data_IF_929928605059
#
_entry.id   IF_929928605059
#
_cell.length_a   1.000
_cell.length_b   1.000
_cell.length_c   1.000
_cell.angle_alpha   90.00
_cell.angle_beta   90.00
_cell.angle_gamma   90.00
#
_symmetry.space_group_name_H-M   'P 1'
#
loop_
_entity.id
_entity.type
_entity.pdbx_description
1 polymer ?
#
# COMPACT_ATOMS: atom_id res chain seq x y z
N UNK A 1 14.24 -20.34 0.52
CA UNK A 1 12.76 -19.47 0.35
C UNK A 1 12.41 -19.51 -1.12
N UNK A 2 11.29 -19.78 -1.54
CA UNK A 2 10.39 -19.92 -3.19
C UNK A 2 11.43 -19.16 -4.16
N UNK A 3 11.77 -19.68 -5.33
CA UNK A 3 11.63 -18.30 -6.38
C UNK A 3 10.30 -17.87 -6.47
N UNK A 4 10.58 -16.75 -6.81
CA UNK A 4 9.27 -15.87 -7.41
C UNK A 4 9.26 -15.49 -8.94
N UNK A 5 8.23 -15.77 -8.91
CA UNK A 5 7.77 -15.11 -10.59
C UNK A 5 7.69 -13.74 -10.89
N UNK A 6 7.78 -13.26 -12.36
CA UNK A 6 7.84 -12.06 -12.66
C UNK A 6 6.17 -11.68 -12.33
N UNK A 7 6.12 -10.32 -11.68
CA UNK A 7 4.59 -9.98 -11.49
C UNK A 7 4.46 -9.19 -12.77
N UNK A 8 2.61 -9.64 -13.39
CA UNK A 8 2.28 -9.41 -14.49
C UNK A 8 1.68 -7.99 -14.68
N UNK A 9 2.38 -7.61 -15.58
CA UNK A 9 2.15 -6.05 -15.62
C UNK A 9 1.52 -5.25 -16.53
N UNK A 10 0.75 -5.96 -16.87
CA UNK A 10 -0.49 -5.74 -18.44
C UNK A 10 -1.86 -5.40 -18.09
N UNK A 11 -2.23 -4.08 -17.14
CA UNK A 11 -2.67 -3.34 -16.92
C UNK A 11 -2.68 -1.59 -16.75
N UNK A 12 -3.28 -0.73 -16.89
CA UNK A 12 -3.21 0.93 -16.90
C UNK A 12 -3.74 1.15 -15.83
N UNK A 13 -4.27 1.07 -14.85
CA UNK A 13 -4.65 1.61 -13.69
C UNK A 13 -4.74 0.80 -12.43
N UNK A 14 -4.23 1.07 -11.57
CA UNK A 14 -4.30 0.74 -10.38
C UNK A 14 -4.59 1.56 -8.95
N UNK A 15 -5.05 0.90 -7.80
CA UNK A 15 -5.58 1.93 -6.61
C UNK A 15 -4.64 0.68 -5.76
N UNK A 16 -3.62 1.81 -4.71
CA UNK A 16 -3.09 1.50 -3.69
C UNK A 16 -3.79 1.85 -2.61
N UNK A 17 -4.37 0.81 -1.85
CA UNK A 17 -5.12 0.85 -0.57
C UNK A 17 -4.20 0.68 0.44
N UNK A 18 -4.31 1.34 1.27
CA UNK A 18 -3.17 1.12 2.87
C UNK A 18 -3.91 1.76 4.30
N UNK A 19 -3.33 1.39 5.48
CA UNK A 19 -3.90 1.91 6.37
C UNK A 19 -3.23 3.11 6.74
N UNK A 20 -1.99 3.13 6.90
CA UNK A 20 -1.37 4.73 7.17
C UNK A 20 -0.45 5.08 6.06
N UNK A 21 -0.19 6.44 6.34
CA UNK A 21 1.05 6.87 5.54
C UNK A 21 2.30 6.32 5.81
N UNK A 22 3.45 6.22 4.95
CA UNK A 22 4.48 5.30 4.77
C UNK A 22 4.03 4.05 4.32
N UNK A 23 2.76 3.17 4.63
CA UNK A 23 2.98 1.83 4.28
C UNK A 23 3.04 1.63 2.76
N UNK A 24 2.88 1.96 1.54
CA UNK A 24 3.38 2.25 0.34
C UNK A 24 5.46 1.60 0.19
N UNK A 25 5.79 3.19 1.09
CA UNK A 25 6.79 3.25 0.78
C UNK A 25 7.66 1.91 1.56
N UNK A 26 7.84 1.86 2.52
CA UNK A 26 7.97 0.66 3.43
C UNK A 26 7.81 -0.67 2.51
N UNK A 27 6.85 -0.81 1.55
CA UNK A 27 6.34 -1.82 0.84
C UNK A 27 6.60 -1.88 -1.00
N UNK A 28 6.19 -0.87 -1.32
CA UNK A 28 6.70 -0.67 -2.80
C UNK A 28 6.65 0.72 -3.24
N UNK A 29 6.58 1.57 -3.29
CA UNK A 29 7.01 2.41 -3.72
C UNK A 29 7.76 2.82 -5.34
N UNK A 30 8.70 2.12 -4.55
CA UNK A 30 9.82 1.65 -5.98
C UNK A 30 9.13 1.01 -7.26
N UNK A 31 8.06 0.00 -6.78
CA UNK A 31 7.91 -0.76 -7.68
C UNK A 31 6.73 0.90 -8.64
N UNK A 32 5.94 1.27 -7.86
CA UNK A 32 5.26 2.79 -8.01
C UNK A 32 5.79 3.36 -8.85
N UNK A 33 6.95 4.04 -8.21
CA UNK A 33 7.71 4.92 -9.16
C UNK A 33 8.00 4.43 -10.85
N UNK A 34 8.48 2.68 -10.75
CA UNK A 34 8.53 2.20 -11.92
C UNK A 34 7.39 2.45 -12.75
N UNK A 35 5.69 1.87 -12.60
CA UNK A 35 5.12 1.52 -13.01
C UNK A 35 4.71 3.60 -13.33
N UNK A 36 4.63 4.62 -13.08
CA UNK A 36 4.01 5.30 -13.09
C UNK A 36 5.20 5.78 -14.37
N UNK A 37 6.51 5.54 -14.00
CA UNK A 37 7.54 6.18 -15.37
C UNK A 37 7.39 5.10 -16.82
N UNK A 38 6.61 4.59 -16.61
CA UNK A 38 5.59 3.70 -17.49
C UNK A 38 4.61 4.07 -18.39
N UNK A 39 4.43 5.25 -17.44
CA UNK A 39 3.17 5.72 -17.68
C UNK A 39 1.69 5.79 -17.27
N UNK A 40 1.49 4.35 -16.27
CA UNK A 40 0.73 3.59 -15.12
C UNK A 40 -0.13 4.62 -14.12
N UNK A 41 -1.48 4.35 -14.47
CA UNK A 41 -1.95 5.91 -13.53
C UNK A 41 -2.00 4.94 -12.31
N UNK A 42 -1.40 5.44 -11.19
CA UNK A 42 -1.44 5.01 -9.73
C UNK A 42 -2.00 5.58 -8.72
N UNK A 43 -3.06 5.30 -8.10
CA UNK A 43 -3.92 6.51 -7.20
C UNK A 43 -4.26 5.27 -5.72
N UNK A 44 -3.52 6.49 -4.74
CA UNK A 44 -3.52 6.31 -3.47
C UNK A 44 -4.75 6.44 -2.75
N UNK A 45 -5.58 5.62 -1.83
CA UNK A 45 -6.23 5.70 -0.71
C UNK A 45 -5.70 5.07 0.79
N UNK A 46 -6.17 6.43 1.91
CA UNK A 46 -5.07 6.24 3.18
C UNK A 46 -6.30 5.89 3.94
N UNK A 47 -6.55 4.62 5.11
CA UNK A 47 -7.63 5.11 5.10
C UNK A 47 -7.51 5.34 6.83
N UNK A 48 -6.58 6.16 7.33
CA UNK A 48 -6.19 6.75 8.57
C UNK A 48 -4.70 7.71 8.10
N UNK A 49 -5.06 9.06 8.74
CA UNK A 49 -4.20 10.07 8.39
C UNK A 49 -2.64 9.29 9.67
N UNK A 50 -2.71 8.23 10.31
CA UNK A 50 -1.81 7.93 10.87
C UNK A 50 -1.47 8.36 12.33
N UNK A 51 -2.54 9.12 12.90
CA UNK A 51 -2.74 10.31 13.43
C UNK A 51 -2.04 9.58 14.71
N UNK A 52 -2.16 8.42 15.24
CA UNK A 52 -1.26 7.79 16.84
C UNK A 52 0.02 7.31 16.83
N UNK A 53 0.37 7.38 15.39
CA UNK A 53 1.85 6.90 15.21
C UNK A 53 3.16 7.65 15.84
N UNK A 54 3.06 8.87 16.00
CA UNK A 54 3.58 9.63 17.10
C UNK A 54 3.05 9.99 18.55
N UNK A 55 3.57 9.23 19.44
CA UNK A 55 3.51 9.19 20.81
C UNK A 55 3.33 10.11 21.60
N UNK A 56 4.33 10.76 21.45
CA UNK A 56 4.62 12.55 22.29
C UNK A 56 4.25 13.55 21.65
N UNK A 57 3.84 13.31 20.22
CA UNK A 57 2.53 14.27 19.87
C UNK A 57 1.31 14.09 20.01
N UNK A 58 -0.01 14.89 20.07
CA UNK A 58 -1.28 14.82 19.50
C UNK A 58 -1.74 15.09 18.51
N UNK A 59 -2.84 13.69 18.62
CA UNK A 59 -3.21 12.66 16.90
C UNK A 59 -3.21 14.48 16.52
N UNK A 60 -4.54 15.30 17.26
CA UNK A 60 -4.72 17.03 15.83
C UNK A 60 -3.76 17.38 14.82
N UNK A 61 -2.28 17.14 15.86
CA UNK A 61 -0.90 17.69 15.44
C UNK A 61 -0.44 16.98 14.79
N UNK A 62 -0.43 15.88 14.42
CA UNK A 62 0.20 14.05 13.71
C UNK A 62 -0.44 14.38 12.27
N UNK A 63 -2.20 14.21 12.61
CA UNK A 63 -2.67 14.17 11.36
C UNK A 63 -2.18 14.76 9.94
N UNK A 64 -2.46 16.47 10.06
CA UNK A 64 -2.09 17.17 9.11
C UNK A 64 -0.34 16.99 9.05
N UNK A 65 0.49 16.70 9.51
CA UNK A 65 1.81 16.46 8.72
C UNK A 65 1.94 15.49 8.38
N UNK A 66 1.45 14.31 8.69
CA UNK A 66 1.86 13.11 8.00
C UNK A 66 0.96 12.87 6.47
N UNK A 67 0.34 13.80 6.70
CA UNK A 67 -0.90 14.01 5.34
C UNK A 67 0.08 14.81 4.54
N UNK A 68 0.77 15.57 4.86
CA UNK A 68 1.82 16.79 4.12
C UNK A 68 2.95 15.51 3.43
N UNK A 69 3.81 15.05 4.64
CA UNK A 69 4.67 14.12 4.17
C UNK A 69 4.31 13.10 3.07
N UNK A 70 2.93 12.12 3.51
CA UNK A 70 2.51 11.49 2.16
C UNK A 70 2.46 12.21 0.87
N UNK A 71 1.87 13.28 0.74
CA UNK A 71 1.58 14.29 -0.51
C UNK A 71 2.46 14.57 -0.77
N UNK A 72 4.13 14.63 -0.32
CA UNK A 72 5.39 15.00 -1.04
C UNK A 72 5.76 13.37 -0.95
N UNK A 73 5.71 12.17 -0.31
CA UNK A 73 6.26 10.84 -0.91
C UNK A 73 5.66 10.74 -2.51
N UNK A 74 4.40 10.97 -2.58
CA UNK A 74 3.69 11.27 -3.82
C UNK A 74 3.70 11.84 -4.51
N UNK A 75 4.31 12.94 -4.66
CA UNK A 75 5.07 13.29 -5.71
C UNK A 75 6.40 13.13 -5.85
N UNK A 76 6.92 12.56 -5.31
CA UNK A 76 8.54 11.64 -5.77
C UNK A 76 8.31 10.50 -6.60
N UNK A 77 7.17 9.35 -5.95
CA UNK A 77 6.81 8.20 -7.46
C UNK A 77 6.10 8.33 -8.21
N UNK A 78 5.58 10.02 -8.72
CA UNK A 78 4.64 9.97 -9.83
C UNK A 78 3.21 9.65 -9.89
N UNK A 79 2.61 9.88 -8.22
CA UNK A 79 1.33 9.34 -8.20
C UNK A 79 0.71 10.77 -7.50
N UNK A 80 -0.48 11.31 -8.44
CA UNK A 80 -1.11 12.39 -8.65
C UNK A 80 -2.61 12.28 -7.88
N UNK A 81 -2.97 11.34 -7.76
CA UNK A 81 -4.27 11.12 -7.09
C UNK A 81 -3.79 10.38 -5.31
N UNK A 82 -4.74 11.40 -4.38
CA UNK A 82 -4.27 11.00 -3.02
C UNK A 82 -5.44 11.13 -2.09
N UNK A 83 -6.39 10.28 -1.46
CA UNK A 83 -7.83 10.34 -1.12
C UNK A 83 -7.10 9.66 0.68
N UNK A 84 -7.74 10.66 1.60
CA UNK A 84 -7.34 10.21 2.72
C UNK A 84 -9.42 10.21 3.27
N UNK A 85 -9.39 8.69 4.00
CA UNK A 85 -10.71 8.32 4.33
C UNK A 85 -11.13 9.01 6.24
N UNK A 86 -9.72 9.02 6.42
CA UNK A 86 -10.08 10.10 7.79
C UNK A 86 -10.45 8.77 9.45
N UNK A 87 -10.14 7.60 9.00
CA UNK A 87 -11.36 6.89 9.89
C UNK A 87 -10.21 6.97 10.91
N UNK A 88 -10.29 5.90 12.43
CA UNK A 88 -9.49 6.97 13.13
C UNK A 88 -8.23 5.34 13.16
N UNK A 89 -7.12 6.09 13.04
CA UNK A 89 -5.95 5.07 13.13
C UNK A 89 -5.80 4.36 14.74
N UNK A 90 -4.97 2.79 14.10
CA UNK A 90 -5.40 2.22 15.59
C UNK A 90 -6.75 1.67 16.06
N UNK A 91 -8.09 1.71 15.40
CA UNK A 91 -8.89 1.42 15.90
C UNK A 91 -9.91 1.06 14.64
N UNK A 92 -9.42 0.44 13.62
CA UNK A 92 -10.12 -0.34 12.29
C UNK A 92 -10.36 -1.29 12.61
N UNK A 93 -11.71 -1.34 12.24
CA UNK A 93 -12.91 -2.96 12.32
C UNK A 93 -12.95 -3.38 11.02
N UNK A 94 -12.87 -4.27 10.90
CA UNK A 94 -13.56 -5.12 9.82
C UNK A 94 -15.01 -5.24 9.54
N UNK A 95 -15.74 -4.53 8.30
CA UNK A 95 -17.12 -5.01 8.71
C UNK A 95 -17.57 -3.56 7.59
N UNK A 96 -19.31 -3.81 7.32
CA UNK A 96 -19.74 -3.22 6.01
C UNK A 96 -19.39 -1.66 6.26
N UNK A 97 -18.83 -0.89 7.31
CA UNK A 97 -18.76 0.28 7.25
C UNK A 97 -17.41 0.82 6.18
N UNK A 98 -16.98 -0.23 6.88
CA UNK A 98 -15.14 0.01 6.13
C UNK A 98 -15.02 -0.44 4.40
N UNK A 99 -15.68 -1.24 4.53
CA UNK A 99 -16.02 -2.01 3.08
C UNK A 99 -16.63 -1.39 1.87
N UNK A 100 -17.52 -0.48 2.99
CA UNK A 100 -18.65 0.48 1.95
C UNK A 100 -17.45 1.71 1.29
N UNK A 101 -16.84 2.28 2.19
CA UNK A 101 -15.71 3.11 2.13
C UNK A 101 -14.79 2.35 0.77
N UNK A 102 -14.58 1.41 1.03
CA UNK A 102 -13.33 0.99 0.31
C UNK A 102 -13.99 0.43 -1.18
N UNK A 103 -15.26 0.07 -1.60
CA UNK A 103 -16.00 -0.35 -2.53
C UNK A 103 -16.75 0.84 -2.82
N UNK A 104 -16.54 2.37 -2.78
CA UNK A 104 -16.54 3.66 -2.89
C UNK A 104 -15.54 3.93 -3.51
N UNK A 105 -14.09 4.21 -2.94
CA UNK A 105 -13.47 3.94 -3.92
C UNK A 105 -12.56 3.27 -4.70
N UNK A 106 -13.19 2.22 -4.93
CA UNK A 106 -13.00 1.29 -6.28
C UNK A 106 -13.89 1.49 -7.17
N UNK A 107 -15.08 2.03 -6.80
CA UNK A 107 -16.47 2.87 -8.00
C UNK A 107 -15.88 3.57 -8.42
N UNK A 108 -15.04 4.84 -8.06
CA UNK A 108 -14.61 6.05 -8.50
C UNK A 108 -13.19 5.93 -8.98
N UNK A 109 -12.08 4.77 -8.90
CA UNK A 109 -10.93 5.07 -9.38
C UNK A 109 -11.03 3.86 -10.42
N UNK A 110 -12.04 3.47 -10.70
CA UNK A 110 -12.30 2.03 -11.45
C UNK A 110 -10.82 1.55 -11.93
N UNK A 111 -10.03 0.58 -10.73
CA UNK A 111 -8.98 0.26 -10.94
C UNK A 111 -9.24 -1.23 -11.57
N UNK A 112 -7.64 -1.63 -12.88
CA UNK A 112 -7.51 -3.35 -13.10
C UNK A 112 -6.80 -4.19 -11.77
N UNK A 113 -5.96 -3.21 -11.05
CA UNK A 113 -5.63 -4.27 -9.84
C UNK A 113 -5.65 -3.23 -8.71
N UNK A 114 -5.53 -4.18 -7.36
CA UNK A 114 -5.33 -3.73 -6.26
C UNK A 114 -3.82 -3.50 -6.23
N UNK A 115 -3.27 -2.49 -5.05
CA UNK A 115 -2.24 -2.62 -4.42
C UNK A 115 -2.37 -2.33 -2.64
N UNK A 116 -1.60 -2.83 -2.04
CA UNK A 116 -1.68 -3.24 -0.84
C UNK A 116 -0.67 -3.42 -0.21
N UNK A 117 -0.45 -3.36 1.61
CA UNK A 117 0.55 -3.97 2.26
C UNK A 117 0.25 -5.54 2.57
N UNK A 118 1.03 -5.84 2.98
CA UNK A 118 1.05 -7.07 3.89
C UNK A 118 -0.07 -7.26 4.80
N UNK A 119 -1.19 -8.41 4.29
CA UNK A 119 -2.88 -8.40 5.14
C UNK A 119 -2.45 -9.60 6.40
N UNK A 120 -1.22 -10.52 6.07
CA UNK A 120 -0.90 -11.46 7.13
C UNK A 120 -1.37 -10.94 8.16
N UNK A 121 -1.05 -12.58 8.98
CA UNK A 121 -1.39 -12.01 11.00
C UNK A 121 0.16 -11.77 11.23
N UNK A 122 1.01 -12.04 10.40
CA UNK A 122 3.14 -11.57 10.98
C UNK A 122 3.44 -11.01 9.11
N UNK A 123 4.35 -10.70 9.77
CA UNK A 123 5.89 -10.32 8.97
C UNK A 123 6.57 -11.70 8.20
N UNK A 124 6.39 -12.78 8.94
CA UNK A 124 7.19 -13.69 9.04
C UNK A 124 7.20 -13.85 10.25
N UNK A 125 7.23 -15.04 10.91
CA UNK A 125 7.64 -15.42 12.63
C UNK A 125 8.68 -14.80 13.14
N UNK A 126 8.97 -14.50 14.06
CA UNK A 126 7.75 -14.52 15.19
C UNK A 126 7.45 -13.03 14.93
N UNK A 127 7.24 -12.20 14.05
CA UNK A 127 6.96 -10.67 14.22
C UNK A 127 5.57 -10.35 13.72
N UNK A 128 4.84 -10.06 14.39
CA UNK A 128 3.37 -9.94 14.47
C UNK A 128 2.83 -8.47 14.13
N UNK A 129 2.01 -8.70 12.73
CA UNK A 129 1.46 -7.46 11.83
C UNK A 129 0.54 -6.77 12.79
N UNK A 130 0.62 -5.41 12.11
CA UNK A 130 -0.02 -4.36 12.89
C UNK A 130 -1.89 -5.25 12.28
N UNK A 131 -2.68 -4.28 13.47
CA UNK A 131 -4.03 -4.86 13.22
C UNK A 131 -4.57 -4.13 12.17
N UNK A 132 -4.57 -2.73 11.87
CA UNK A 132 -5.19 -1.97 10.84
C UNK A 132 -4.91 -2.67 9.66
N UNK A 133 -3.16 -2.74 9.39
CA UNK A 133 -2.79 -3.36 8.06
C UNK A 133 -3.79 -5.10 7.87
N UNK A 134 -3.89 -5.53 8.89
CA UNK A 134 -4.87 -7.30 8.77
C UNK A 134 -6.64 -6.74 8.45
N UNK A 135 -7.05 -5.66 8.92
CA UNK A 135 -7.93 -5.31 8.44
C UNK A 135 -8.38 -4.70 7.29
N UNK A 136 -7.29 -3.51 7.01
CA UNK A 136 -7.53 -2.58 5.75
C UNK A 136 -7.78 -3.95 4.53
N UNK A 137 -6.12 -4.74 4.73
CA UNK A 137 -6.08 -5.60 3.51
C UNK A 137 -7.36 -7.26 3.54
N UNK A 138 -7.33 -7.32 4.46
CA UNK A 138 -8.57 -8.25 4.31
C UNK A 138 -10.11 -7.48 3.81
N UNK A 139 -10.54 -6.28 4.47
CA UNK A 139 -11.94 -5.36 3.78
C UNK A 139 -11.58 -5.15 2.30
N UNK A 140 -10.30 -4.84 1.61
CA UNK A 140 -10.40 -4.61 0.67
C UNK A 140 -10.25 -5.63 -0.25
N UNK A 141 -10.26 -6.89 -0.63
CA UNK A 141 -10.97 -8.05 -1.20
C UNK A 141 -11.98 -8.64 -1.44
N UNK A 142 -12.61 -8.29 0.22
CA UNK A 142 -14.27 -8.23 0.19
C UNK A 142 -14.50 -7.12 -0.71
N UNK A 143 -13.89 -5.97 -0.31
CA UNK A 143 -14.94 -4.63 -0.91
C UNK A 143 -14.82 -4.76 -2.90
N UNK A 144 -13.96 -5.08 -3.34
CA UNK A 144 -13.91 -5.19 -4.49
C UNK A 144 -14.94 -6.19 -5.27
N UNK A 145 -14.82 -7.36 -3.96
CA UNK A 145 -16.70 -7.93 -4.90
C UNK A 145 -17.73 -7.06 -4.48
N UNK A 146 -17.59 -6.59 -3.36
CA UNK A 146 -19.04 -5.39 -3.20
C UNK A 146 -18.74 -4.44 -4.38
N UNK A 147 -17.82 -3.59 -4.98
CA UNK A 147 -17.64 -2.73 -5.75
C UNK A 147 -18.33 -3.27 -7.04
N UNK A 148 -17.94 -4.67 -7.46
CA UNK A 148 -18.69 -5.35 -8.64
C UNK A 148 -20.07 -5.84 -8.34
N UNK A 149 -20.61 -5.79 -7.49
CA UNK A 149 -21.78 -5.71 -7.40
C UNK A 149 -23.40 -5.11 -7.20
N UNK A 150 -24.25 -4.92 -7.95
CA UNK A 150 -25.06 -3.68 -8.52
C UNK A 150 -26.44 -3.18 -7.04
N UNK A 151 -26.17 -4.89 -5.73
CA UNK A 151 -27.17 -4.51 -4.74
C UNK A 151 -26.50 -4.63 -4.08
N UNK A 152 -24.94 -4.66 -3.80
CA UNK A 152 -24.29 -3.80 -2.35
C UNK A 152 -24.24 -2.41 -2.61
N UNK A 153 -23.91 -1.78 -1.35
CA UNK A 153 -24.14 -0.28 -1.08
C UNK A 153 -24.59 0.19 -1.84
N UNK A 154 -26.05 -0.04 -2.40
CA UNK A 154 -26.97 0.71 -3.36
C UNK A 154 -27.18 2.32 -2.90
N UNK A 155 -26.99 2.67 -1.88
CA UNK A 155 -26.78 4.03 -1.12
C UNK A 155 -25.61 4.75 -2.07
N UNK A 156 -24.78 4.13 -2.35
CA UNK A 156 -23.68 5.43 -3.31
C UNK A 156 -24.06 5.12 -4.63
N UNK A 157 -23.93 6.28 -5.12
CA UNK A 157 -24.55 6.98 -6.36
C UNK A 157 -23.38 6.94 -7.34
N UNK A 158 -23.00 5.77 -7.39
CA UNK A 158 -21.63 5.36 -8.17
C UNK A 158 -21.64 3.76 -8.88
N UNK A 159 -21.56 4.35 -10.27
CA UNK A 159 -21.81 3.12 -10.92
C UNK A 159 -20.89 1.33 -10.63
N UNK A 160 -21.49 0.40 -10.02
CA UNK A 160 -20.33 -0.57 -10.06
C UNK A 160 -19.44 -0.83 -10.95
N UNK A 161 -18.20 -1.56 -10.44
CA UNK A 161 -17.20 -1.73 -11.30
C UNK A 161 -16.70 -3.10 -10.73
N UNK A 162 -16.72 -3.91 -12.30
CA UNK A 162 -16.00 -5.35 -11.93
C UNK A 162 -14.80 -5.31 -12.19
N UNK A 163 -14.06 -4.72 -12.91
CA UNK A 163 -12.85 -4.89 -13.63
C UNK A 163 -11.50 -4.94 -12.54
N UNK A 164 -11.57 -5.27 -11.59
CA UNK A 164 -10.95 -5.49 -10.79
C UNK A 164 -10.13 -6.82 -10.98
N UNK A 165 -9.26 -7.85 -11.72
CA UNK A 165 -8.40 -9.26 -11.82
C UNK A 165 -7.80 -9.49 -10.72
N UNK A 166 -7.01 -8.94 -10.09
CA UNK A 166 -6.09 -9.48 -8.56
C UNK A 166 -5.62 -8.09 -8.00
N UNK A 167 -5.15 -8.52 -6.47
CA UNK A 167 -4.59 -7.71 -5.51
C UNK A 167 -3.26 -7.82 -5.44
N UNK A 168 -2.73 -7.49 -5.39
CA UNK A 168 -1.36 -7.71 -4.56
C UNK A 168 -0.86 -6.80 -3.08
N UNK A 169 -0.25 -7.53 -2.17
CA UNK A 169 0.22 -7.34 -0.89
C UNK A 169 1.59 -7.41 -0.81
N UNK A 170 2.54 -6.36 -0.93
CA UNK A 170 3.57 -5.94 -0.83
C UNK A 170 3.99 -6.53 0.61
N UNK A 171 5.79 -6.94 1.34
CA UNK A 171 5.84 -7.01 2.61
C UNK A 171 5.09 -8.80 2.35
N UNK A 172 4.98 -9.19 2.13
CA UNK A 172 3.30 -10.39 2.44
C UNK A 172 4.95 -11.72 2.83
N UNK A 173 4.93 -12.49 3.85
CA UNK A 173 5.61 -13.54 3.81
C UNK A 173 5.13 -14.50 2.87
N UNK A 174 4.22 -14.33 2.05
CA UNK A 174 3.40 -15.67 1.48
C UNK A 174 3.58 -15.07 0.02
N UNK A 175 4.84 -14.27 -0.22
CA UNK A 175 5.33 -13.88 -1.87
C UNK A 175 5.56 -14.35 -2.68
N UNK A 176 4.78 -14.53 -3.85
CA UNK A 176 5.05 -15.56 -4.68
C UNK A 176 5.34 -14.60 -5.86
N UNK A 177 5.39 -13.45 -6.27
CA UNK A 177 5.99 -12.29 -7.78
C UNK A 177 6.82 -11.65 -7.15
N UNK A 178 7.65 -11.02 -7.97
CA UNK A 178 8.33 -9.65 -8.02
C UNK A 178 8.47 -9.14 -8.93
N UNK A 179 8.76 -7.61 -8.62
CA UNK A 179 8.65 -6.39 -9.77
C UNK A 179 10.35 -5.83 -9.63
N UNK A 180 10.98 -6.39 -10.53
CA UNK A 180 12.48 -5.35 -11.06
C UNK A 180 12.36 -4.26 -10.49
N UNK A 181 13.27 -3.57 -9.53
CA UNK A 181 12.93 -1.93 -9.07
C UNK A 181 14.43 -1.47 -9.05
N UNK A 182 15.95 -1.91 -9.55
CA UNK A 182 16.90 -1.94 -9.60
C UNK A 182 17.00 -0.61 -10.40
N UNK A 183 16.55 0.39 -11.50
CA UNK A 183 16.68 1.64 -12.01
C UNK A 183 15.87 2.60 -10.67
N UNK A 184 14.55 2.28 -10.15
CA UNK A 184 13.77 3.11 -9.29
C UNK A 184 13.81 2.80 -7.66
N UNK A 185 14.92 1.98 -7.20
CA UNK A 185 14.89 1.97 -5.78
C UNK A 185 15.28 3.31 -4.97
N UNK A 186 16.48 4.03 -5.57
CA UNK A 186 16.52 4.88 -4.73
C UNK A 186 15.89 6.20 -5.25
N UNK A 187 14.27 6.40 -6.09
CA UNK A 187 13.11 6.94 -5.91
C UNK A 187 12.24 6.41 -4.74
N UNK A 188 12.01 5.28 -4.37
CA UNK A 188 11.49 4.75 -3.25
C UNK A 188 12.00 4.77 -1.89
N UNK A 189 13.56 4.73 -2.13
CA UNK A 189 14.20 5.18 -0.90
C UNK A 189 14.00 6.66 -0.28
N UNK A 190 13.81 7.70 -1.53
CA UNK A 190 13.62 8.89 -1.29
C UNK A 190 12.14 9.27 -1.37
N UNK A 191 11.24 8.49 -1.40
CA UNK A 191 10.13 8.85 -1.29
C UNK A 191 9.45 8.55 0.14
N UNK A 192 10.34 7.31 0.93
CA UNK A 192 10.33 7.32 2.28
C UNK A 192 10.62 8.12 2.76
N UNK A 193 11.59 8.63 3.15
CA UNK A 193 12.70 9.92 3.54
C UNK A 193 11.83 11.10 3.43
N UNK A 194 10.88 11.32 2.79
CA UNK A 194 9.89 12.49 2.67
C UNK A 194 9.32 12.34 4.33
N UNK A 195 8.89 10.97 5.13
CA UNK A 195 7.98 11.31 6.41
C UNK A 195 9.25 11.46 7.14
N UNK A 196 9.72 12.46 7.25
CA UNK A 196 10.90 13.04 7.93
C UNK A 196 10.31 13.22 9.07
N UNK A 197 9.49 13.76 10.05
CA UNK A 197 9.03 13.66 10.65
C UNK A 197 8.56 12.82 11.79
N UNK A 198 7.76 11.76 10.76
CA UNK A 198 7.45 9.97 11.48
C UNK A 198 8.91 9.56 11.59
N UNK A 199 9.69 9.37 10.79
CA UNK A 199 11.19 8.71 11.01
C UNK A 199 11.78 9.27 12.16
N UNK A 200 11.63 10.33 12.42
CA UNK A 200 12.40 11.21 13.28
C UNK A 200 12.11 10.54 15.09
N UNK A 201 11.08 10.03 14.87
CA UNK A 201 10.06 9.51 16.30
C UNK A 201 9.97 7.65 15.83
N UNK A 202 10.67 7.57 15.40
CA UNK A 202 10.47 5.97 15.12
C UNK A 202 12.49 5.31 15.28
N UNK A 203 12.22 4.30 16.04
CA UNK A 203 13.65 3.57 16.51
C UNK A 203 13.83 2.61 15.83
N UNK A 204 15.17 2.24 15.70
CA UNK A 204 15.62 0.67 14.99
C UNK A 204 15.82 0.77 13.58
N UNK A 205 15.95 0.24 13.05
CA UNK A 205 16.25 -0.12 11.82
C UNK A 205 15.50 0.60 10.88
N UNK A 206 14.21 0.78 10.49
CA UNK A 206 13.49 1.34 10.27
C UNK A 206 13.55 2.51 9.68
N UNK A 207 13.65 3.23 11.08
CA UNK A 207 14.09 4.67 10.99
C UNK A 207 15.05 5.15 9.53
N UNK A 208 16.29 4.29 9.13
CA UNK A 208 16.46 4.33 8.04
C UNK A 208 16.33 3.72 6.77
N UNK A 209 15.43 4.74 5.65
CA UNK A 209 15.48 4.33 4.71
C UNK A 209 15.89 3.22 3.69
N UNK A 210 16.97 4.04 3.65
CA UNK A 210 18.26 3.55 2.54
C UNK A 210 18.39 2.18 3.18
N UNK A 211 18.71 1.94 4.37
CA UNK A 211 19.63 0.33 4.65
C UNK A 211 18.24 -0.27 5.15
N UNK A 212 17.24 -0.23 5.12
CA UNK A 212 16.00 -0.59 5.24
C UNK A 212 15.88 -1.46 4.23
N UNK A 213 15.06 -0.37 3.45
CA UNK A 213 14.91 -0.46 1.56
C UNK A 213 16.13 -1.94 0.67
N UNK A 214 17.35 -1.16 0.99
CA UNK A 214 18.21 -1.79 0.42
C UNK A 214 18.31 -3.18 0.66
N UNK A 215 17.98 -3.72 1.90
CA UNK A 215 18.41 -5.06 2.47
C UNK A 215 17.10 -5.32 2.24
N UNK A 216 15.46 -4.87 1.98
CA UNK A 216 14.52 -5.77 1.65
C UNK A 216 14.45 -6.32 0.41
N UNK A 217 14.98 -5.23 -0.57
CA UNK A 217 15.08 -5.10 -2.28
C UNK A 217 15.88 -6.39 -2.84
N UNK A 218 16.78 -6.24 -1.92
CA UNK A 218 18.35 -7.73 -2.13
C UNK A 218 17.79 -8.67 -1.79
N UNK A 219 16.70 -8.73 -0.77
CA UNK A 219 16.49 -10.51 -0.55
C UNK A 219 15.56 -10.16 -1.61
N UNK A 220 14.39 -9.47 -1.77
CA UNK A 220 13.60 -10.07 -3.35
C UNK A 220 14.26 -10.44 -4.51
N UNK A 221 15.39 -9.73 -4.69
CA UNK A 221 16.08 -9.49 -5.73
C UNK A 221 16.60 -11.20 -6.24
N UNK A 222 17.03 -11.84 -4.73
CA UNK A 222 17.99 -13.00 -5.11
C UNK A 222 16.68 -14.03 -4.78
N UNK A 223 15.30 -13.70 -4.90
CA UNK A 223 14.22 -14.96 -5.26
C UNK A 223 13.53 -14.35 -6.55
N UNK A 224 13.90 -13.31 -7.27
CA UNK A 224 13.41 -13.27 -8.71
C UNK A 224 14.59 -13.50 -9.50
N UNK A 225 15.87 -13.25 -9.42
CA UNK A 225 17.05 -13.26 -9.91
C UNK A 225 17.50 -12.21 -10.72
N UNK A 226 17.11 -11.05 -10.05
CA UNK A 226 17.42 -9.54 -10.34
C UNK A 226 18.81 -9.23 -9.11
N UNK A 227 18.89 -7.92 -8.97
CA UNK A 227 20.01 -7.26 -8.39
C UNK A 227 18.89 -6.73 -7.17
N UNK A 228 17.40 -6.26 -7.53
CA UNK A 228 16.81 -5.73 -6.61
C UNK A 228 15.19 -5.96 -6.91
N UNK A 229 14.78 -6.37 -6.27
CA UNK A 229 13.14 -6.47 -6.69
C UNK A 229 12.13 -6.06 -5.08
N UNK A 230 11.02 -5.40 -5.82
CA UNK A 230 9.75 -5.92 -4.49
C UNK A 230 9.54 -6.64 -5.13
N UNK A 231 8.43 -7.21 -3.44
CA UNK A 231 8.06 -8.87 -3.43
C UNK A 231 6.33 -8.17 -3.17
N UNK A 232 5.49 -9.21 -3.80
CA UNK A 232 4.25 -9.26 -3.86
C UNK A 232 3.41 -10.96 -3.75
N UNK A 233 2.43 -10.98 -2.84
CA UNK A 233 2.16 -12.21 -2.27
C UNK A 233 0.67 -11.36 -3.72
N UNK A 234 -0.19 -12.48 -4.44
CA UNK A 234 -0.99 -12.33 -5.49
C UNK A 234 -2.38 -13.25 -4.89
N UNK A 235 -3.60 -12.12 -5.11
CA UNK A 235 -4.52 -12.66 -4.73
C UNK A 235 -6.07 -12.53 -5.81
N UNK A 236 -6.17 -13.53 -6.51
CA UNK A 236 -6.95 -13.44 -8.16
C UNK A 236 -8.54 -12.87 -7.26
N UNK A 237 -9.01 -12.36 -8.05
CA UNK A 237 -10.25 -11.88 -7.42
C UNK A 237 -11.53 -11.63 -8.46
#
# INVERSE_FOLDING_TARGET
MAELEHLYEDWDRALAVVAHPDDMEYGAASAVARWSAQGREVSYVLVTDGEAGISDMAPAEVAPLRREEQRRSCEIVGVSELEFLGLPDGLLEEGPPLRRELAAAIRRHRPEVLLSINHRDDWGAPSWNHVDHRVVGRALLDAARDAANPWIFTDLDLAPWDGVRWAAFAGSPEATHGVDIGEHLQTGIDSLAAHAAYLEHLGGDMADPATFLRRAAKQGGHRLGVEFAATFEIVYL
#
